data_IF_376079329252
#
_entry.id   IF_376079329252
#
_cell.length_a   1.000
_cell.length_b   1.000
_cell.length_c   1.000
_cell.angle_alpha   90.00
_cell.angle_beta   90.00
_cell.angle_gamma   90.00
#
_symmetry.space_group_name_H-M   'P 1'
#
loop_
_entity.id
_entity.type
_entity.pdbx_description
1 polymer ?
#
# COMPACT_ATOMS: atom_id res chain seq x y z
N UNK A 1 29.50 3.31 11.05
CA UNK A 1 28.41 1.84 10.95
C UNK A 1 27.65 1.90 9.68
N UNK A 2 28.23 0.92 8.90
CA UNK A 2 27.62 0.43 7.32
C UNK A 2 26.30 1.20 7.60
N UNK A 3 25.85 1.27 6.40
CA UNK A 3 24.42 2.00 6.15
C UNK A 3 23.24 0.93 6.05
N UNK A 4 23.64 -0.61 5.37
CA UNK A 4 22.61 -1.51 5.62
C UNK A 4 22.32 -1.65 7.33
N UNK A 5 23.31 -2.02 8.13
CA UNK A 5 22.77 -1.99 9.11
C UNK A 5 21.88 -1.33 10.04
N UNK A 6 21.79 0.16 9.95
CA UNK A 6 20.72 1.00 9.88
C UNK A 6 19.58 1.10 9.43
N UNK A 7 19.31 0.45 8.20
CA UNK A 7 18.22 -0.06 7.40
C UNK A 7 18.04 -1.15 8.08
N UNK A 8 18.25 -2.07 8.75
CA UNK A 8 17.65 -3.10 9.30
C UNK A 8 17.54 -2.97 10.33
N UNK A 9 18.55 -2.11 11.26
CA UNK A 9 17.98 -1.44 12.83
C UNK A 9 16.59 -0.96 12.58
N UNK A 10 16.31 -0.05 11.42
CA UNK A 10 14.77 0.49 11.86
C UNK A 10 13.64 -0.23 11.21
N UNK A 11 14.21 -1.31 10.20
CA UNK A 11 13.39 -1.89 9.52
C UNK A 11 12.53 -3.17 10.90
N UNK A 12 13.17 -3.06 11.59
CA UNK A 12 13.12 -3.93 12.59
C UNK A 12 11.91 -3.33 13.49
N UNK A 13 12.78 -2.37 14.04
CA UNK A 13 12.03 -1.27 15.33
C UNK A 13 10.37 -1.37 14.31
N UNK A 14 10.45 -0.96 13.06
CA UNK A 14 8.86 -0.40 13.03
C UNK A 14 7.66 -1.91 12.85
N UNK A 15 8.55 -2.60 12.24
CA UNK A 15 8.03 -4.11 12.20
C UNK A 15 7.44 -4.54 13.43
N UNK A 16 8.80 -4.21 14.58
CA UNK A 16 8.32 -4.40 16.28
C UNK A 16 6.74 -3.99 16.94
N UNK A 17 7.18 -2.73 16.11
CA UNK A 17 5.91 -1.42 16.65
C UNK A 17 4.78 -1.84 16.05
N UNK A 18 4.30 -2.13 14.71
CA UNK A 18 3.55 -2.25 13.95
C UNK A 18 2.83 -3.70 14.30
N UNK A 19 3.32 -4.80 14.67
CA UNK A 19 3.29 -6.02 15.59
C UNK A 19 2.25 -5.56 16.62
N UNK A 20 3.01 -4.49 17.12
CA UNK A 20 2.16 -4.34 19.03
C UNK A 20 1.08 -3.24 18.83
N UNK A 21 1.12 -2.79 17.65
CA UNK A 21 -0.27 -1.82 17.47
C UNK A 21 -1.01 -2.79 16.92
N UNK A 22 -1.09 -3.67 16.18
CA UNK A 22 -1.79 -4.84 15.44
C UNK A 22 -2.28 -6.05 16.31
N UNK A 23 -1.63 -6.28 17.53
CA UNK A 23 -1.91 -7.00 18.33
C UNK A 23 -2.67 -6.51 19.73
N UNK A 24 -2.41 -5.04 19.81
CA UNK A 24 -3.84 -4.48 20.78
C UNK A 24 -4.60 -3.75 19.99
N UNK A 25 -4.73 -3.78 19.26
CA UNK A 25 -6.17 -2.60 18.39
C UNK A 25 -7.06 -3.16 19.17
N UNK A 26 -8.71 -2.65 19.27
CA UNK A 26 -9.81 -2.90 19.59
C UNK A 26 -10.44 -2.84 18.69
N UNK A 27 -11.78 -3.07 18.46
CA UNK A 27 -12.82 -3.46 17.67
C UNK A 27 -13.37 -1.93 17.07
N UNK A 28 -12.76 -0.72 17.59
CA UNK A 28 -12.78 0.52 16.98
C UNK A 28 -11.87 1.11 16.36
N UNK A 29 -10.58 0.18 16.07
CA UNK A 29 -9.27 0.65 15.46
C UNK A 29 -9.12 0.08 14.33
N UNK A 30 -9.13 0.57 13.39
CA UNK A 30 -8.22 0.12 12.22
C UNK A 30 -6.77 0.01 11.83
N UNK A 31 -5.86 -0.89 11.65
CA UNK A 31 -4.42 -0.76 11.61
C UNK A 31 -4.46 -1.33 9.88
N UNK A 32 -3.56 0.08 9.38
CA UNK A 32 -3.74 -0.30 7.75
C UNK A 32 -2.12 0.00 7.85
N UNK A 33 -1.95 -0.85 6.41
CA UNK A 33 -0.52 -0.84 5.69
C UNK A 33 -0.48 -0.47 4.23
N UNK A 34 -0.65 0.81 4.22
CA UNK A 34 -0.99 0.93 2.34
C UNK A 34 0.50 1.74 1.92
N UNK A 35 0.08 1.64 0.69
CA UNK A 35 1.52 1.82 -0.33
C UNK A 35 0.75 2.36 -1.63
N UNK A 36 1.80 3.39 -2.28
CA UNK A 36 1.44 3.60 -3.57
C UNK A 36 2.27 4.27 -4.68
N UNK A 37 1.99 3.54 -5.78
CA UNK A 37 3.04 3.24 -6.57
C UNK A 37 2.15 4.87 -8.27
N UNK A 38 2.94 5.64 -8.22
CA UNK A 38 2.65 6.90 -9.06
C UNK A 38 2.89 6.09 -10.10
N UNK A 39 3.60 5.37 -10.79
CA UNK A 39 4.26 5.29 -12.19
C UNK A 39 3.99 3.56 -12.39
N UNK A 40 3.29 2.98 -11.82
CA UNK A 40 2.61 1.49 -12.17
C UNK A 40 2.66 1.12 -13.75
N UNK A 41 3.53 0.09 -14.14
CA UNK A 41 3.79 -0.15 -15.71
C UNK A 41 2.25 -1.05 -15.88
N UNK A 42 1.22 -1.12 -16.60
CA UNK A 42 0.61 -2.36 -17.05
C UNK A 42 1.40 -2.76 -18.19
N UNK A 43 1.04 -4.06 -17.34
CA UNK A 43 1.54 -5.07 -18.49
C UNK A 43 0.66 -5.68 -18.79
N UNK A 44 0.13 -6.41 -20.29
CA UNK A 44 -0.66 -6.86 -20.83
C UNK A 44 -0.04 -8.39 -20.84
N UNK A 45 -0.86 -9.65 -20.35
CA UNK A 45 -0.01 -10.55 -20.86
C UNK A 45 -0.08 -11.18 -22.48
N UNK A 46 0.68 -11.64 -22.90
CA UNK A 46 0.76 -11.66 -24.82
C UNK A 46 1.16 -10.50 -25.61
N UNK A 47 1.71 -9.37 -24.50
CA UNK A 47 2.25 -8.30 -25.64
C UNK A 47 2.49 -8.50 -27.01
N UNK A 48 1.70 -8.29 -28.38
CA UNK A 48 2.79 -7.76 -29.44
C UNK A 48 3.50 -6.93 -29.23
N UNK A 49 4.78 -7.22 -30.17
CA UNK A 49 5.93 -6.40 -29.98
C UNK A 49 5.79 -4.71 -30.26
N UNK A 50 4.64 -4.44 -30.85
CA UNK A 50 4.40 -3.01 -31.03
C UNK A 50 4.26 -2.10 -29.31
N UNK A 51 3.48 -2.85 -28.67
CA UNK A 51 3.25 -2.44 -27.20
C UNK A 51 4.33 -2.19 -25.99
N UNK A 52 5.71 -1.95 -26.61
CA UNK A 52 6.92 -2.41 -26.11
C UNK A 52 7.32 -0.77 -25.92
N UNK A 53 6.37 0.17 -26.87
CA UNK A 53 6.61 1.34 -27.20
C UNK A 53 5.36 2.53 -26.56
N UNK A 54 4.30 1.58 -26.25
CA UNK A 54 3.13 2.53 -25.99
C UNK A 54 2.26 1.85 -24.48
N UNK A 55 3.54 1.78 -23.05
CA UNK A 55 3.35 1.20 -21.93
C UNK A 55 2.34 2.35 -21.74
N UNK A 56 0.95 2.25 -20.74
CA UNK A 56 0.40 2.81 -20.35
C UNK A 56 0.82 2.62 -18.81
N UNK A 57 1.08 3.77 -18.03
CA UNK A 57 1.58 4.02 -16.90
C UNK A 57 -0.05 4.43 -16.40
N UNK A 58 -0.08 3.78 -14.62
CA UNK A 58 -1.30 4.29 -13.84
C UNK A 58 -1.10 4.40 -12.47
N UNK A 59 -1.30 5.07 -11.59
CA UNK A 59 -1.04 5.18 -10.36
C UNK A 59 -1.78 3.85 -9.42
N UNK A 60 -1.16 3.37 -8.49
CA UNK A 60 -1.88 1.88 -7.56
C UNK A 60 -1.63 2.44 -6.23
N UNK A 61 -2.45 3.00 -5.55
CA UNK A 61 -2.73 2.54 -3.98
C UNK A 61 -3.32 1.21 -3.88
N UNK A 62 -2.02 0.34 -2.85
CA UNK A 62 -2.66 -0.68 -2.57
C UNK A 62 -3.07 -0.86 -0.67
N UNK A 63 -3.83 -1.16 0.17
CA UNK A 63 -4.00 -0.93 1.34
C UNK A 63 -4.26 -2.94 1.45
N UNK A 64 -3.55 -2.70 2.99
CA UNK A 64 -3.87 -4.15 3.64
C UNK A 64 -4.01 -3.22 5.04
N UNK A 65 -5.51 -4.04 6.00
CA UNK A 65 -5.92 -3.77 6.81
C UNK A 65 -6.21 -4.81 7.88
N UNK A 66 -6.47 -4.32 9.11
CA UNK A 66 -6.86 -5.61 10.38
C UNK A 66 -7.85 -4.87 11.32
N UNK A 67 -9.21 -4.99 11.34
CA UNK A 67 -9.66 -4.75 12.58
C UNK A 67 -9.32 -5.33 13.50
N UNK A 68 -9.49 -4.53 14.51
CA UNK A 68 -8.98 -5.29 15.97
C UNK A 68 -10.38 -5.82 16.57
N UNK A 69 -10.34 -7.20 17.32
CA UNK A 69 -11.01 -8.23 17.84
C UNK A 69 -12.37 -9.06 16.67
N UNK A 70 -11.08 -8.65 15.41
CA UNK A 70 -11.52 -9.50 13.99
C UNK A 70 -11.15 -10.59 14.42
N UNK A 71 -11.67 -11.92 14.11
CA UNK A 71 -10.80 -13.23 13.27
C UNK A 71 -10.58 -13.43 12.51
N UNK A 72 -10.74 -12.55 11.30
CA UNK A 72 -10.50 -12.16 10.14
C UNK A 72 -8.94 -11.90 9.57
N UNK A 73 -8.51 -12.69 8.98
CA UNK A 73 -6.79 -12.00 9.35
C UNK A 73 -6.50 -10.79 8.15
N UNK A 74 -7.38 -9.77 7.96
CA UNK A 74 -7.46 -8.34 7.26
C UNK A 74 -8.54 -8.65 5.96
N UNK A 75 -7.83 -7.17 5.40
CA UNK A 75 -8.53 -7.18 4.16
C UNK A 75 -7.44 -6.48 3.19
N UNK A 76 -7.42 -6.58 1.80
CA UNK A 76 -6.85 -5.90 0.96
C UNK A 76 -7.68 -4.99 -0.02
N UNK A 77 -7.14 -4.23 -0.38
CA UNK A 77 -7.46 -3.12 -1.18
C UNK A 77 -6.98 -2.29 -1.75
N UNK A 78 -7.17 -2.61 -3.50
CA UNK A 78 -6.36 -1.77 -4.70
C UNK A 78 -7.25 -0.80 -5.44
N UNK A 79 -6.73 0.47 -5.34
CA UNK A 79 -7.22 1.72 -5.97
C UNK A 79 -6.68 2.09 -7.26
N UNK A 80 -6.78 1.80 -8.51
CA UNK A 80 -6.32 2.54 -9.92
C UNK A 80 -6.68 3.43 -10.24
N UNK A 81 -5.53 4.62 -10.96
CA UNK A 81 -6.17 5.67 -11.12
C UNK A 81 -5.68 6.11 -12.39
N UNK A 82 -5.89 6.98 -13.44
CA UNK A 82 -5.18 7.43 -14.63
C UNK A 82 -4.29 8.76 -14.22
N UNK A 83 -5.05 8.91 -12.91
CA UNK A 83 -4.24 10.04 -12.51
C UNK A 83 -2.95 10.14 -11.79
N UNK A 84 -1.63 10.04 -12.78
CA UNK A 84 -0.64 10.30 -12.60
C UNK A 84 0.33 10.78 -10.98
N UNK A 85 -0.78 12.08 -10.65
CA UNK A 85 -0.38 13.09 -9.60
C UNK A 85 -0.03 12.58 -8.17
N UNK A 86 0.89 12.47 -8.14
CA UNK A 86 1.27 11.41 -6.53
C UNK A 86 0.87 13.11 -5.93
N UNK A 87 -0.71 13.51 -5.59
CA UNK A 87 -1.01 14.39 -4.43
C UNK A 87 -1.23 14.01 -3.46
N UNK A 88 -1.23 14.64 -2.23
CA UNK A 88 -1.70 14.18 -0.80
C UNK A 88 -3.19 14.13 -0.98
N UNK A 89 -3.55 14.73 -1.96
CA UNK A 89 -4.97 14.38 -2.18
C UNK A 89 -5.36 13.40 -2.72
N UNK A 90 -4.91 12.74 -3.58
CA UNK A 90 -5.30 11.48 -3.70
C UNK A 90 -5.24 10.45 -3.01
N UNK A 91 -4.19 10.25 -1.64
CA UNK A 91 -4.17 8.90 -1.26
C UNK A 91 -4.48 9.80 0.22
N UNK A 92 -5.15 10.88 0.83
CA UNK A 92 -6.33 11.33 1.62
C UNK A 92 -7.72 10.66 0.94
N UNK A 93 -7.86 10.73 -0.41
CA UNK A 93 -9.12 10.16 -1.48
C UNK A 93 -9.17 8.67 -0.94
N UNK A 94 -8.35 7.91 -1.05
CA UNK A 94 -8.41 6.70 -1.04
C UNK A 94 -7.91 6.48 0.33
N UNK A 95 -7.69 6.72 1.03
CA UNK A 95 -8.40 6.42 2.80
C UNK A 95 -9.28 6.74 3.45
N UNK A 96 -10.11 7.66 2.70
CA UNK A 96 -11.56 8.19 2.64
C UNK A 96 -12.41 7.00 2.53
N UNK A 97 -12.27 6.80 1.06
CA UNK A 97 -12.99 5.28 0.58
C UNK A 97 -12.88 4.32 1.53
N UNK A 98 -11.29 3.74 1.78
CA UNK A 98 -11.07 2.71 2.57
C UNK A 98 -11.99 2.84 4.43
N UNK A 99 -11.67 3.94 5.02
CA UNK A 99 -12.72 3.82 6.37
C UNK A 99 -14.15 4.24 6.48
N UNK A 100 -14.55 4.75 5.43
CA UNK A 100 -15.79 4.70 4.81
C UNK A 100 -16.69 3.15 4.71
#
# INVERSE_FOLDING_TARGET
>A
MPQYLWYIFVKRKQSGYFGHIKENADDTTVVCLADYAENYTLQDQDQMQSAHWSKKQVSIFTAYTWMGGSEVNGYSFGFVSDLKKHDKFTVVTCLEILVQ
#
